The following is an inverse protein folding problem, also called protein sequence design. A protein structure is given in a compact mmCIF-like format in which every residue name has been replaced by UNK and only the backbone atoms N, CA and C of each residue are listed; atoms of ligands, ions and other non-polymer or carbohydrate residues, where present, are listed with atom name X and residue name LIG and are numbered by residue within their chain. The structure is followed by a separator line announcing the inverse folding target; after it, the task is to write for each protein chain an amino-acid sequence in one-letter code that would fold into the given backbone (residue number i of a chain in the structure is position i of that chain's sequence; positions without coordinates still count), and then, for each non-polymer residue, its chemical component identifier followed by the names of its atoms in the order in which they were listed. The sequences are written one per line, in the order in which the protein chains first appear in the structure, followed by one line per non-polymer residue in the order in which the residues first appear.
data_IF_452730265329
#
_entry.id   IF_452730265329
#
_cell.length_a   1.000
_cell.length_b   1.000
_cell.length_c   1.000
_cell.angle_alpha   90.00
_cell.angle_beta   90.00
_cell.angle_gamma   90.00
#
_symmetry.space_group_name_H-M   'P 1'
#
loop_
_entity.id
_entity.type
_entity.pdbx_description
1 polymer ?
#
# COMPACT_ATOMS: atom_id res chain seq x y z
N UNK A 1 -2.27 42.38 36.49
CA UNK A 1 -0.73 42.36 37.52
C UNK A 1 -0.92 41.27 38.53
N UNK A 2 0.22 41.10 38.58
CA UNK A 2 -0.03 40.03 39.95
C UNK A 2 -1.16 38.93 40.73
N UNK A 3 -0.46 37.88 41.46
CA UNK A 3 0.15 37.10 41.86
C UNK A 3 0.53 35.64 42.51
N UNK A 4 1.12 34.73 42.34
CA UNK A 4 1.85 33.66 42.72
C UNK A 4 0.74 32.33 43.36
N UNK A 5 0.93 31.65 42.62
CA UNK A 5 0.53 30.13 43.36
C UNK A 5 0.73 29.94 44.83
N UNK A 6 -0.04 29.18 45.59
CA UNK A 6 -0.04 28.22 46.46
C UNK A 6 0.44 27.06 46.47
N UNK A 7 1.36 26.62 47.18
CA UNK A 7 2.12 25.64 47.26
C UNK A 7 1.51 24.50 47.87
N UNK A 8 1.54 23.82 47.36
CA UNK A 8 1.31 22.15 47.68
C UNK A 8 2.31 21.04 47.41
N UNK A 9 2.64 20.66 48.07
CA UNK A 9 2.92 18.73 48.29
C UNK A 9 3.54 18.39 46.67
N UNK A 10 4.62 17.91 46.93
CA UNK A 10 5.40 17.30 45.94
C UNK A 10 4.92 15.52 46.38
N UNK A 11 4.05 15.09 45.58
CA UNK A 11 3.68 13.38 45.57
C UNK A 11 4.91 12.98 44.68
N UNK A 12 5.43 11.98 45.10
CA UNK A 12 6.71 11.15 44.31
C UNK A 12 5.72 10.50 43.46
N UNK A 13 5.62 11.14 41.97
CA UNK A 13 5.47 10.30 40.60
C UNK A 13 6.93 9.49 40.39
N UNK A 14 6.78 8.48 40.55
CA UNK A 14 8.21 7.15 40.07
C UNK A 14 7.62 7.58 38.78
N UNK A 15 8.09 7.91 37.42
CA UNK A 15 8.86 7.99 36.18
C UNK A 15 9.29 6.75 36.02
N UNK A 16 7.92 5.89 35.56
CA UNK A 16 8.28 4.74 35.21
C UNK A 16 7.65 4.97 33.65
N UNK A 17 8.58 5.09 32.56
CA UNK A 17 9.01 5.25 31.41
C UNK A 17 8.80 3.79 31.01
N UNK A 18 7.60 3.92 30.90
CA UNK A 18 7.09 2.43 29.39
C UNK A 18 7.55 3.35 28.08
N UNK A 19 8.74 2.72 27.47
CA UNK A 19 9.19 2.71 26.08
C UNK A 19 8.11 1.50 26.05
N UNK A 20 7.01 2.29 25.48
CA UNK A 20 6.04 1.50 24.46
C UNK A 20 6.70 1.10 23.36
N UNK A 21 7.37 -0.30 23.06
CA UNK A 21 7.76 -0.72 21.66
C UNK A 21 6.86 -0.30 20.73
N UNK A 22 6.85 0.64 20.11
CA UNK A 22 6.22 0.23 18.65
C UNK A 22 6.26 -0.77 18.07
N UNK A 23 5.06 -1.61 18.21
CA UNK A 23 5.02 -2.42 17.18
C UNK A 23 5.01 -1.66 16.34
N UNK A 24 6.32 -1.90 14.81
CA UNK A 24 5.42 -2.01 13.73
C UNK A 24 4.46 -2.61 13.18
N UNK A 25 3.64 -2.30 13.11
CA UNK A 25 2.37 -2.62 12.54
C UNK A 25 2.80 -3.16 11.08
N UNK A 26 3.26 -4.48 11.12
CA UNK A 26 3.93 -4.83 9.78
C UNK A 26 2.87 -4.67 8.60
N UNK A 27 3.29 -3.74 7.90
CA UNK A 27 2.49 -3.58 6.51
C UNK A 27 1.61 -4.71 5.99
N UNK A 28 0.48 -4.86 5.95
CA UNK A 28 0.21 -6.45 6.23
C UNK A 28 0.45 -6.52 4.28
N UNK A 29 1.41 -7.56 3.65
CA UNK A 29 1.43 -7.16 2.44
C UNK A 29 0.30 -8.18 1.74
N UNK A 30 -0.50 -8.75 2.68
CA UNK A 30 -1.78 -9.47 2.13
C UNK A 30 -2.83 -8.69 0.93
N UNK A 31 -2.48 -10.01 0.05
CA UNK A 31 -3.49 -9.66 -1.10
C UNK A 31 -4.85 -9.33 -0.31
N UNK A 32 -5.75 -9.84 0.71
CA UNK A 32 -7.12 -9.51 1.30
C UNK A 32 -6.73 -8.04 1.29
N UNK A 33 -6.05 -7.92 1.69
CA UNK A 33 -6.02 -6.53 2.27
C UNK A 33 -5.99 -5.46 1.49
N UNK A 34 -5.28 -6.05 0.26
CA UNK A 34 -5.11 -4.89 -1.16
C UNK A 34 -6.77 -5.28 -1.85
N UNK A 35 -7.19 -6.04 -2.04
CA UNK A 35 -8.67 -6.15 -2.35
C UNK A 35 -9.61 -5.71 -1.71
N UNK A 36 -9.52 -5.69 -0.28
CA UNK A 36 -10.61 -4.44 0.19
C UNK A 36 -10.01 -3.15 -0.20
N UNK A 37 -9.26 -2.65 0.10
CA UNK A 37 -8.44 -1.46 -0.67
C UNK A 37 -8.76 -0.67 -1.53
N UNK A 38 -8.56 -1.74 -2.63
CA UNK A 38 -9.41 -1.65 -4.26
C UNK A 38 -10.38 -1.29 -3.76
N UNK A 39 -11.72 -2.12 -3.54
CA UNK A 39 -12.93 -2.19 -3.33
C UNK A 39 -13.44 -0.89 -2.56
N UNK A 40 -12.63 -0.98 -1.39
CA UNK A 40 -12.93 0.75 -0.59
C UNK A 40 -12.58 2.02 -1.54
N UNK A 41 -11.38 1.80 -2.53
CA UNK A 41 -11.32 3.21 -3.07
C UNK A 41 -11.94 3.34 -4.57
N UNK A 42 -12.92 1.89 -5.19
CA UNK A 42 -13.66 1.83 -5.82
C UNK A 42 -14.65 2.92 -5.67
N UNK A 43 -15.24 2.70 -4.43
CA UNK A 43 -16.80 3.02 -4.08
C UNK A 43 -16.70 4.56 -3.73
N UNK A 44 -15.71 4.74 -2.95
CA UNK A 44 -15.41 6.06 -2.25
C UNK A 44 -15.02 6.87 -3.64
N UNK A 45 -14.36 6.77 -5.07
CA UNK A 45 -14.50 7.15 -6.36
C UNK A 45 -15.81 7.18 -6.80
N UNK A 46 -16.90 6.67 -6.78
CA UNK A 46 -17.73 6.59 -7.49
C UNK A 46 -18.76 7.93 -6.93
N UNK A 47 -18.22 8.05 -5.46
CA UNK A 47 -19.35 9.06 -5.01
C UNK A 47 -19.08 10.45 -4.68
N UNK A 48 -17.09 10.56 -5.59
CA UNK A 48 -16.92 11.78 -5.58
C UNK A 48 -17.07 12.46 -7.25
N UNK A 49 -18.04 13.60 -6.91
CA UNK A 49 -18.04 14.67 -8.32
C UNK A 49 -17.17 15.27 -8.60
N UNK A 50 -16.94 16.37 -10.07
CA UNK A 50 -15.91 16.51 -10.53
C UNK A 50 -15.66 18.28 -9.58
N UNK A 51 -16.49 18.11 -8.66
CA UNK A 51 -16.70 19.55 -7.42
C UNK A 51 -15.49 18.76 -6.68
N UNK A 52 -14.97 18.08 -6.37
CA UNK A 52 -14.41 17.23 -5.36
C UNK A 52 -13.29 16.88 -5.46
N UNK A 53 -12.52 16.73 -7.10
CA UNK A 53 -11.37 16.80 -7.55
C UNK A 53 -10.26 16.58 -6.49
N UNK A 54 -10.21 17.68 -5.99
CA UNK A 54 -9.21 17.42 -4.68
C UNK A 54 -9.09 16.71 -3.34
N UNK A 55 -10.86 15.99 -3.36
CA UNK A 55 -10.53 14.98 -2.02
C UNK A 55 -10.43 13.81 -2.52
N UNK A 56 -10.67 13.24 -3.99
CA UNK A 56 -10.58 12.35 -5.04
C UNK A 56 -9.32 11.97 -4.88
N UNK A 57 -7.96 13.00 -5.35
CA UNK A 57 -6.64 13.04 -5.19
C UNK A 57 -6.13 12.75 -3.65
N UNK A 58 -6.26 13.34 -2.78
CA UNK A 58 -6.08 12.86 -1.47
C UNK A 58 -6.46 11.25 -1.41
N UNK A 59 -7.18 10.62 -1.52
CA UNK A 59 -8.04 9.33 -1.14
C UNK A 59 -6.77 8.73 -1.81
N UNK A 60 -6.94 9.07 -3.23
CA UNK A 60 -5.91 7.95 -4.44
C UNK A 60 -4.63 8.04 -3.77
N UNK A 61 -3.97 9.35 -3.16
CA UNK A 61 -2.59 9.06 -2.63
C UNK A 61 -2.31 8.23 -1.72
N UNK A 62 -3.41 8.60 -0.86
CA UNK A 62 -2.96 7.64 0.26
C UNK A 62 -3.08 5.96 -0.18
N UNK A 63 -3.59 5.64 -0.92
CA UNK A 63 -4.01 4.67 -1.35
C UNK A 63 -2.81 3.90 -2.12
N UNK A 64 -2.12 5.04 -3.06
CA UNK A 64 -1.04 4.49 -3.64
C UNK A 64 0.46 4.76 -3.19
N UNK A 65 0.13 5.76 -1.81
CA UNK A 65 1.65 5.68 -0.97
C UNK A 65 1.54 4.06 -0.10
N UNK A 66 0.27 3.74 0.12
CA UNK A 66 0.31 2.30 1.06
C UNK A 66 1.08 1.04 0.39
N UNK A 67 0.33 1.40 -1.19
CA UNK A 67 0.76 0.35 -2.00
C UNK A 67 2.69 0.47 -2.54
N UNK A 68 2.81 1.61 -2.36
CA UNK A 68 4.54 1.87 -2.44
C UNK A 68 5.37 1.38 -2.14
N UNK A 69 4.87 1.57 -0.66
CA UNK A 69 4.97 0.69 0.76
C UNK A 69 5.46 -0.66 0.48
N UNK A 70 4.31 -1.30 -0.16
CA UNK A 70 3.78 -2.75 0.16
C UNK A 70 5.22 -2.99 -1.37
N UNK A 71 5.08 -2.80 -2.18
CA UNK A 71 6.23 -3.16 -3.37
C UNK A 71 7.54 -3.28 -3.03
N UNK A 72 7.84 -2.05 -2.11
CA UNK A 72 9.08 -2.19 -1.42
C UNK A 72 9.67 -2.83 -0.31
N UNK A 73 8.62 -3.04 0.35
CA UNK A 73 8.47 -4.04 0.98
C UNK A 73 8.71 -6.00 0.69
N UNK A 74 7.97 -5.96 -0.15
CA UNK A 74 8.13 -7.44 -1.03
C UNK A 74 9.24 -7.51 -1.73
N UNK A 75 9.71 -6.57 -2.09
CA UNK A 75 10.99 -5.76 -3.27
C UNK A 75 12.63 -6.67 -1.90
N UNK A 76 12.51 -5.99 -0.57
CA UNK A 76 13.21 -6.29 0.20
C UNK A 76 13.20 -7.61 1.23
N UNK A 77 11.71 -8.33 1.07
CA UNK A 77 11.84 -9.77 1.71
C UNK A 77 13.06 -10.37 0.26
N UNK A 78 12.37 -10.25 -0.68
CA UNK A 78 12.73 -11.23 -1.73
C UNK A 78 14.41 -11.31 -1.94
N UNK A 79 14.95 -9.84 -1.87
CA UNK A 79 16.39 -9.72 -1.37
C UNK A 79 17.35 -10.23 -0.24
N UNK A 80 16.29 -10.68 1.03
CA UNK A 80 16.55 -11.03 1.85
C UNK A 80 16.47 -13.22 1.72
N UNK A 81 15.57 -13.14 1.51
CA UNK A 81 15.72 -14.73 1.32
C UNK A 81 16.15 -15.01 -0.42
N UNK A 82 17.20 -14.30 -0.94
CA UNK A 82 17.70 -13.99 -1.99
C UNK A 82 18.23 -15.35 -2.27
N UNK A 83 19.20 -15.68 -1.33
CA UNK A 83 20.55 -17.13 -1.58
C UNK A 83 19.73 -18.10 -1.20
N UNK A 84 18.36 -18.29 -0.67
CA UNK A 84 17.86 -19.81 -0.37
C UNK A 84 16.98 -19.92 -1.23
N UNK A 85 17.01 -18.96 -1.96
CA UNK A 85 15.68 -19.51 -3.56
C UNK A 85 16.53 -19.98 -4.42
N UNK A 86 16.21 -20.97 -5.38
CA UNK A 86 16.56 -21.61 -6.56
C UNK A 86 16.34 -20.78 -7.97
N UNK A 87 17.60 -20.84 -8.42
CA UNK A 87 17.49 -19.88 -9.86
C UNK A 87 16.20 -19.41 -10.59
N UNK A 88 15.32 -20.73 -11.08
CA UNK A 88 13.75 -20.17 -11.15
C UNK A 88 12.98 -19.85 -10.36
N UNK A 89 13.30 -19.68 -8.90
CA UNK A 89 12.26 -18.80 -7.66
C UNK A 89 12.74 -17.22 -8.40
N UNK A 90 14.13 -17.42 -8.16
CA UNK A 90 14.67 -15.77 -8.46
C UNK A 90 13.92 -15.33 -9.74
N UNK A 91 14.20 -15.91 -10.78
CA UNK A 91 13.56 -15.41 -12.10
C UNK A 91 12.13 -14.92 -12.20
N UNK A 92 11.52 -16.07 -11.83
CA UNK A 92 9.72 -15.44 -11.20
C UNK A 92 9.77 -14.19 -10.69
N UNK A 93 10.72 -14.18 -9.37
CA UNK A 93 10.46 -12.88 -8.53
C UNK A 93 10.75 -11.86 -9.25
N UNK A 94 11.96 -11.79 -10.28
CA UNK A 94 12.33 -10.61 -11.09
C UNK A 94 11.20 -10.37 -11.57
N UNK A 95 11.00 -11.51 -12.40
CA UNK A 95 9.77 -11.08 -13.41
C UNK A 95 8.13 -10.03 -12.94
N UNK A 96 8.12 -10.81 -11.60
CA UNK A 96 6.89 -10.55 -10.80
C UNK A 96 6.93 -9.32 -10.24
N UNK A 97 7.85 -8.37 -9.74
CA UNK A 97 8.32 -7.37 -9.57
C UNK A 97 8.20 -6.73 -11.11
N UNK A 98 8.85 -6.96 -12.08
CA UNK A 98 8.79 -5.87 -13.32
C UNK A 98 7.76 -5.56 -13.43
N UNK A 99 6.58 -6.53 -13.14
CA UNK A 99 5.16 -6.64 -13.59
C UNK A 99 4.59 -5.91 -12.53
N UNK A 100 4.47 -5.66 -11.69
CA UNK A 100 4.33 -5.12 -10.52
C UNK A 100 4.41 -3.19 -10.95
N UNK A 101 6.20 -3.41 -11.05
CA UNK A 101 6.22 -1.68 -11.42
C UNK A 101 5.81 -1.00 -12.79
N UNK A 102 5.75 -2.17 -13.44
CA UNK A 102 4.73 -1.78 -15.06
C UNK A 102 3.37 -1.16 -14.76
N UNK A 103 2.78 -1.98 -13.80
CA UNK A 103 1.10 -1.64 -13.62
C UNK A 103 1.35 -0.48 -12.69
N UNK A 104 2.05 -0.62 -11.71
CA UNK A 104 2.36 0.85 -10.64
C UNK A 104 2.61 1.82 -11.93
N UNK A 105 3.35 2.40 -12.76
CA UNK A 105 3.17 3.34 -13.95
C UNK A 105 2.13 3.48 -14.48
N UNK A 106 1.46 2.31 -15.33
CA UNK A 106 0.05 2.31 -15.71
C UNK A 106 -1.23 3.53 -14.68
N UNK A 107 -0.38 2.81 -13.52
CA UNK A 107 -1.80 3.74 -12.53
C UNK A 107 -1.46 5.10 -12.54
N UNK A 108 -0.15 5.40 -12.39
CA UNK A 108 0.26 6.63 -12.16
C UNK A 108 -0.10 7.91 -13.85
N UNK A 109 -0.15 6.81 -14.68
CA UNK A 109 -0.48 7.69 -15.70
C UNK A 109 -1.74 7.95 -16.14
N UNK A 110 -2.65 6.94 -15.48
CA UNK A 110 -4.01 7.24 -15.46
C UNK A 110 -4.81 8.33 -14.81
N UNK A 111 -3.56 8.36 -13.22
CA UNK A 111 -3.77 9.30 -12.33
C UNK A 111 -3.61 10.63 -12.49
N UNK A 112 -2.71 10.91 -13.62
CA UNK A 112 -2.29 12.54 -13.95
C UNK A 112 -3.07 12.70 -15.12
N UNK A 113 -4.02 11.71 -15.62
CA UNK A 113 -5.03 11.52 -16.45
C UNK A 113 -6.63 12.23 -15.94
N UNK A 114 -6.57 11.86 -14.81
CA UNK A 114 -7.93 11.86 -13.90
C UNK A 114 -7.46 13.31 -13.55
N UNK A 115 -6.53 13.51 -13.04
CA UNK A 115 -6.32 15.18 -12.76
C UNK A 115 -6.11 16.35 -13.29
N UNK A 116 -5.65 15.75 -14.46
CA UNK A 116 -6.12 16.77 -15.57
C UNK A 116 -7.50 16.98 -16.13
N UNK A 117 -7.79 16.05 -16.04
CA UNK A 117 -9.65 15.55 -16.67
C UNK A 117 -10.55 16.48 -16.45
N UNK A 118 -11.33 17.75 -17.23
CA UNK A 118 -12.41 18.77 -17.40
C UNK A 118 -13.53 17.85 -16.33
N UNK A 119 -14.31 18.79 -16.03
CA UNK A 119 -15.50 18.05 -15.02
C UNK A 119 -16.50 17.24 -16.30
N UNK A 120 -16.41 17.46 -17.33
CA UNK A 120 -17.36 16.95 -18.40
C UNK A 120 -16.62 14.68 -18.53
N UNK A 121 -15.25 15.23 -18.25
CA UNK A 121 -14.53 14.37 -18.64
C UNK A 121 -13.89 13.34 -17.41
N UNK A 122 -14.54 14.41 -16.26
CA UNK A 122 -14.55 13.26 -15.47
C UNK A 122 -14.91 11.94 -14.71
N UNK A 123 -15.75 11.42 -15.17
CA UNK A 123 -15.94 9.85 -14.93
C UNK A 123 -15.71 8.68 -15.66
N UNK A 124 -15.27 9.76 -17.08
CA UNK A 124 -15.03 8.53 -17.80
C UNK A 124 -13.19 8.40 -17.57
N UNK A 125 -12.65 9.82 -16.81
CA UNK A 125 -11.47 9.64 -16.17
C UNK A 125 -10.95 8.08 -15.12
N UNK A 126 -12.29 8.95 -13.96
CA UNK A 126 -12.01 7.71 -13.20
C UNK A 126 -12.37 6.83 -12.98
N UNK A 127 -13.02 6.05 -14.46
CA UNK A 127 -13.09 4.41 -14.64
C UNK A 127 -11.43 3.98 -15.32
N UNK A 128 -11.14 5.30 -16.18
CA UNK A 128 -9.51 4.65 -16.25
C UNK A 128 -8.55 4.66 -15.33
N UNK A 129 -8.86 5.63 -14.05
CA UNK A 129 -7.89 5.06 -13.08
C UNK A 129 -8.31 3.95 -12.42
N UNK A 130 -9.50 3.83 -12.32
CA UNK A 130 -10.19 2.24 -11.55
C UNK A 130 -10.16 1.21 -11.81
N UNK A 131 -9.76 0.81 -13.53
CA UNK A 131 -9.58 -0.02 -14.01
C UNK A 131 -7.68 -0.16 -14.00
N UNK A 132 -7.48 0.79 -14.11
CA UNK A 132 -5.59 0.17 -14.01
C UNK A 132 -5.28 -0.40 -12.40
N UNK A 133 -6.25 0.40 -11.49
CA UNK A 133 -5.96 -0.06 -10.29
C UNK A 133 -6.51 -1.58 -9.72
N UNK A 134 -7.29 -1.86 -10.41
CA UNK A 134 -8.06 -2.91 -10.56
C UNK A 134 -7.00 -4.19 -11.40
N UNK A 135 -6.13 -3.57 -12.70
CA UNK A 135 -5.48 -4.70 -13.14
C UNK A 135 -3.87 -4.86 -12.45
N UNK A 136 -3.55 -3.67 -11.58
CA UNK A 136 -2.70 -3.85 -10.81
C UNK A 136 -2.96 -4.84 -9.45
N UNK A 137 -3.96 -4.29 -8.95
CA UNK A 137 -4.58 -5.30 -7.80
C UNK A 137 -4.26 -7.46 -7.96
N UNK A 138 -4.86 -7.26 -9.71
CA UNK A 138 -4.81 -8.67 -9.94
C UNK A 138 -3.13 -9.19 -10.51
N UNK A 139 -2.47 -8.31 -10.44
CA UNK A 139 -1.19 -8.32 -10.57
C UNK A 139 -0.45 -8.97 -9.14
N UNK A 140 -0.90 -8.13 -8.05
CA UNK A 140 -0.02 -8.52 -7.22
C UNK A 140 -0.85 -9.86 -6.34
N UNK A 141 -2.34 -10.32 -6.82
CA UNK A 141 -2.89 -11.37 -6.38
C UNK A 141 -1.80 -12.35 -7.10
N UNK A 142 -1.78 -12.89 -8.22
CA UNK A 142 -0.84 -13.44 -8.85
C UNK A 142 0.62 -13.84 -8.09
N UNK A 143 1.16 -12.61 -8.52
CA UNK A 143 2.74 -12.65 -7.78
C UNK A 143 2.41 -13.11 -6.24
N UNK A 144 1.65 -12.97 -5.60
CA UNK A 144 1.80 -13.85 -4.03
C UNK A 144 1.57 -15.28 -4.25
N UNK A 145 0.95 -15.50 -5.09
CA UNK A 145 -0.09 -17.28 -5.34
C UNK A 145 1.54 -17.47 -6.23
N UNK A 146 2.21 -17.15 -7.23
CA UNK A 146 3.57 -17.35 -7.85
C UNK A 146 4.32 -17.82 -6.60
N UNK A 147 5.01 -17.26 -5.63
CA UNK A 147 5.69 -17.39 -4.38
C UNK A 147 5.19 -17.99 -3.50
N UNK A 148 3.89 -18.04 -3.18
CA UNK A 148 3.41 -19.17 -2.45
C UNK A 148 3.93 -20.23 -2.70
N UNK A 149 3.42 -20.91 -4.36
CA UNK A 149 3.52 -22.19 -4.81
C UNK A 149 5.13 -22.30 -4.94
N UNK A 150 6.14 -21.16 -4.70
CA UNK A 150 7.44 -22.00 -4.40
C UNK A 150 7.78 -22.65 -3.40
N UNK A 151 7.36 -22.14 -2.29
CA UNK A 151 7.94 -22.28 -0.43
C UNK A 151 7.24 -23.71 -0.78
N UNK A 152 5.84 -24.26 -0.85
CA UNK A 152 5.43 -25.16 -1.06
C UNK A 152 6.14 -26.42 -1.47
N UNK A 153 6.72 -26.27 -2.92
CA UNK A 153 8.00 -26.77 -3.37
C UNK A 153 8.89 -27.08 -2.74
N UNK A 154 9.38 -26.20 -2.66
CA UNK A 154 10.73 -26.47 -1.31
C UNK A 154 10.77 -27.75 0.07
N UNK A 155 9.35 -27.55 0.58
CA UNK A 155 9.11 -27.77 1.48
C UNK A 155 9.08 -29.35 1.54
N UNK A 156 8.61 -29.87 0.21
CA UNK A 156 8.02 -31.25 -0.45
C UNK A 156 9.29 -32.29 -0.92
N UNK A 157 10.60 -31.36 -1.02
CA UNK A 157 11.50 -31.50 -1.59
C UNK A 157 13.07 -32.14 -0.74
N UNK A 158 12.27 -31.76 0.31
CA UNK A 158 13.42 -32.24 1.86
C UNK A 158 12.97 -33.04 2.39
#
# INVERSE_FOLDING_TARGET
MALKYIVYAFFATASFMLTVPVQADSTDLSVDQLKQETQELDEALQDYGADQKNQAEDSINRVLSTLDARISELQKELSENWDDMSETARKRAQESLASLHEQRERVQDWYDELKASSASAWEQAKKGFSDAYKALSEQWNETERDLTLEQEKKSQSI
#
